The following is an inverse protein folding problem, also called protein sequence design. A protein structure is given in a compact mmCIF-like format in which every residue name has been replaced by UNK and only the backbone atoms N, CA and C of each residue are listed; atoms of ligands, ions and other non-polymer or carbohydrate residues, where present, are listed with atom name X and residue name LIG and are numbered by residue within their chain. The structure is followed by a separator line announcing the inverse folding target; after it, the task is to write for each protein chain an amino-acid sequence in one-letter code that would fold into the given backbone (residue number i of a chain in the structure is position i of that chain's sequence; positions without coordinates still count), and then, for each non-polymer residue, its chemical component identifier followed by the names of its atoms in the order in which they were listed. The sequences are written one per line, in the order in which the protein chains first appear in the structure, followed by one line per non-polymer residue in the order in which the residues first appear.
data_IF_709847320536
#
_entry.id   IF_709847320536
#
_cell.length_a   1.000
_cell.length_b   1.000
_cell.length_c   1.000
_cell.angle_alpha   90.00
_cell.angle_beta   90.00
_cell.angle_gamma   90.00
#
_symmetry.space_group_name_H-M   'P 1'
#
loop_
_entity.id
_entity.type
_entity.pdbx_description
1 polymer ?
#
# COMPACT_ATOMS: atom_id res chain seq x y z
N UNK A 1 -8.70 -2.38 6.96
CA UNK A 1 -6.82 -2.81 6.96
C UNK A 1 -7.44 -3.96 6.98
N UNK A 2 -6.83 -4.84 6.51
CA UNK A 2 -6.34 -6.38 5.81
C UNK A 2 -8.19 -6.90 5.50
N UNK A 3 -8.68 -6.63 4.71
CA UNK A 3 -10.00 -7.00 3.99
C UNK A 3 -10.98 -6.49 4.71
N UNK A 4 -10.80 -5.75 5.77
CA UNK A 4 -12.11 -5.06 7.15
C UNK A 4 -11.48 -3.65 6.48
N UNK A 5 -13.16 -2.73 6.12
CA UNK A 5 -13.29 -1.44 6.73
C UNK A 5 -13.03 -1.46 8.32
N UNK A 6 -12.77 -0.14 8.56
CA UNK A 6 -11.85 0.17 10.08
C UNK A 6 -12.27 1.40 9.82
N UNK A 7 -12.45 2.05 11.51
CA UNK A 7 -12.47 3.53 11.34
C UNK A 7 -11.15 4.16 11.78
N UNK A 8 -10.30 4.96 10.95
CA UNK A 8 -9.05 5.78 10.95
C UNK A 8 -8.52 5.82 12.63
N UNK A 9 -9.62 6.13 13.57
CA UNK A 9 -8.88 6.40 14.81
C UNK A 9 -8.77 5.10 15.25
N UNK A 10 -8.99 3.33 14.75
CA UNK A 10 -9.36 2.19 15.37
C UNK A 10 -8.48 1.84 14.85
N UNK A 11 -7.12 2.23 13.66
CA UNK A 11 -6.37 1.98 13.22
C UNK A 11 -5.02 1.51 13.62
N UNK A 12 -4.78 0.21 14.49
CA UNK A 12 -3.98 0.04 14.95
C UNK A 12 -2.68 -1.00 14.40
N UNK A 13 -1.27 -0.33 13.99
CA UNK A 13 -0.18 -1.04 13.56
C UNK A 13 0.20 -1.50 14.75
N UNK A 14 0.85 -3.07 14.11
CA UNK A 14 1.82 -3.79 15.48
C UNK A 14 3.13 -3.44 15.42
N UNK A 15 3.94 -3.48 16.64
CA UNK A 15 5.30 -2.12 16.56
C UNK A 15 6.00 -3.86 16.19
N UNK A 16 6.16 -4.51 15.69
CA UNK A 16 6.48 -5.86 14.72
C UNK A 16 6.19 -5.63 13.20
N UNK A 17 5.83 -5.02 13.04
CA UNK A 17 5.65 -4.96 11.18
C UNK A 17 6.75 -3.81 11.23
N UNK A 18 7.23 -4.72 10.02
CA UNK A 18 8.51 -4.76 9.40
C UNK A 18 8.55 -2.98 8.76
N UNK A 19 6.92 -2.61 7.73
CA UNK A 19 6.73 -1.72 7.49
C UNK A 19 6.75 -0.32 8.30
N UNK A 20 6.48 -0.50 9.66
CA UNK A 20 6.53 0.15 10.54
C UNK A 20 8.20 0.55 11.05
N UNK A 21 8.97 -0.80 11.27
CA UNK A 21 10.14 -0.74 12.07
C UNK A 21 10.88 -0.29 11.26
N UNK A 22 11.06 -1.14 9.50
CA UNK A 22 12.15 -0.53 9.19
C UNK A 22 11.80 -0.22 7.44
N UNK A 23 10.49 0.78 7.33
CA UNK A 23 10.13 1.19 6.30
C UNK A 23 9.73 0.09 4.93
N UNK A 24 9.97 -1.27 5.25
CA UNK A 24 9.81 -2.20 4.39
C UNK A 24 8.29 -2.43 4.31
N UNK A 25 7.85 -1.61 3.12
CA UNK A 25 6.96 -1.84 2.66
C UNK A 25 6.75 -1.39 1.51
N UNK A 26 5.42 -0.83 0.37
CA UNK A 26 5.42 -0.45 -0.76
C UNK A 26 3.57 0.34 -0.23
N UNK A 27 3.61 1.68 -1.15
CA UNK A 27 2.53 2.18 -1.33
C UNK A 27 1.92 3.02 -2.18
N UNK A 28 1.08 3.59 -2.44
CA UNK A 28 0.28 4.28 -3.76
C UNK A 28 -0.42 5.05 -3.01
N UNK A 29 -0.42 6.42 -4.31
CA UNK A 29 -1.23 7.26 -3.44
C UNK A 29 -2.39 7.50 -4.67
N UNK A 30 -3.43 7.20 -4.84
CA UNK A 30 -4.63 7.61 -5.65
C UNK A 30 -5.43 9.01 -5.74
N UNK A 31 -5.50 9.55 -6.81
CA UNK A 31 -6.54 10.85 -6.35
C UNK A 31 -7.67 10.51 -7.38
N UNK A 32 -8.71 11.16 -6.47
CA UNK A 32 -10.05 10.72 -7.06
C UNK A 32 -10.83 11.64 -6.94
N UNK A 33 -11.30 12.24 -8.29
CA UNK A 33 -12.03 13.42 -8.81
C UNK A 33 -13.53 13.05 -9.40
N UNK A 34 -14.35 13.79 -8.73
CA UNK A 34 -15.85 13.76 -9.31
C UNK A 34 -16.55 12.22 -9.20
N UNK A 35 -15.88 11.21 -8.21
CA UNK A 35 -16.15 9.85 -7.96
C UNK A 35 -14.99 9.22 -8.93
N UNK A 36 -14.36 10.01 -9.96
CA UNK A 36 -13.63 9.08 -10.54
C UNK A 36 -12.11 8.49 -10.06
N UNK A 37 -11.35 7.73 -9.97
CA UNK A 37 -10.24 7.47 -9.50
C UNK A 37 -8.48 7.41 -10.79
N UNK A 38 -8.34 9.06 -10.97
CA UNK A 38 -7.33 9.19 -12.12
C UNK A 38 -6.02 8.03 -12.04
N UNK A 39 -5.56 7.20 -13.22
CA UNK A 39 -4.92 6.68 -13.38
C UNK A 39 -4.79 5.42 -12.94
N UNK A 40 -5.63 4.92 -12.32
CA UNK A 40 -5.77 3.81 -11.23
C UNK A 40 -5.27 2.52 -12.24
N UNK A 41 -5.45 2.08 -13.48
CA UNK A 41 -4.62 1.09 -13.52
C UNK A 41 -3.00 1.14 -13.82
N UNK A 42 -2.77 2.54 -13.96
CA UNK A 42 -1.43 3.03 -13.88
C UNK A 42 -0.79 2.83 -12.28
N UNK A 43 -1.27 2.92 -11.29
CA UNK A 43 -1.20 2.85 -10.39
C UNK A 43 -0.66 1.51 -9.42
N UNK A 44 -2.09 0.66 -9.48
CA UNK A 44 -1.86 -0.69 -9.47
C UNK A 44 -1.03 -1.42 -10.12
N UNK A 45 -0.41 -0.90 -11.49
CA UNK A 45 0.73 -1.49 -12.28
C UNK A 45 1.64 -1.23 -11.91
N UNK A 46 2.09 -0.36 -10.97
CA UNK A 46 3.42 0.56 -10.47
C UNK A 46 3.47 -0.35 -9.08
N UNK A 47 2.55 -0.68 -8.23
CA UNK A 47 2.36 -1.11 -7.09
C UNK A 47 2.66 -3.02 -7.52
N UNK A 48 2.08 -3.61 -8.24
CA UNK A 48 2.73 -5.25 -8.86
C UNK A 48 4.20 -5.02 -9.31
N UNK A 49 4.67 -3.97 -10.18
CA UNK A 49 5.77 -4.22 -10.35
C UNK A 49 7.25 -3.81 -9.59
N UNK A 50 6.87 -2.95 -8.27
CA UNK A 50 7.35 -2.65 -6.73
C UNK A 50 7.49 -3.93 -5.82
N UNK A 51 6.31 -4.57 -5.69
CA UNK A 51 6.20 -5.85 -5.41
C UNK A 51 7.15 -6.75 -5.97
N UNK A 52 6.64 -7.32 -7.11
CA UNK A 52 8.06 -7.96 -7.86
C UNK A 52 9.26 -7.54 -7.63
N UNK A 53 9.50 -6.48 -7.70
CA UNK A 53 11.08 -6.04 -7.07
C UNK A 53 11.55 -6.06 -6.06
N UNK A 54 10.91 -6.19 -5.05
CA UNK A 54 11.06 -6.00 -3.89
C UNK A 54 11.31 -7.60 -2.66
N UNK A 55 10.44 -7.98 -3.93
CA UNK A 55 10.72 -9.77 -3.89
C UNK A 55 12.34 -10.34 -4.45
N UNK A 56 12.37 -9.80 -5.49
CA UNK A 56 13.61 -10.00 -6.14
C UNK A 56 14.90 -9.45 -5.70
N UNK A 57 15.29 -8.73 -4.72
CA UNK A 57 15.82 -7.39 -3.85
C UNK A 57 16.14 -8.47 -2.56
N UNK A 58 15.28 -9.16 -1.67
CA UNK A 58 14.81 -9.39 -0.79
C UNK A 58 15.76 -11.10 -0.34
N UNK A 59 15.92 -11.37 -1.73
CA UNK A 59 16.58 -12.77 -1.93
C UNK A 59 18.46 -12.48 -2.10
#
# INVERSE_FOLDING_TARGET
MNSKFVERKDENIKLEDTGLTFADGLFEVLRIIDGTPLFFHDHTNRMQKGQFFRYFISL
#
